data_IF_994587596946
#
_entry.id   IF_994587596946
#
_cell.length_a   1.000
_cell.length_b   1.000
_cell.length_c   1.000
_cell.angle_alpha   90.00
_cell.angle_beta   90.00
_cell.angle_gamma   90.00
#
_symmetry.space_group_name_H-M   'P 1'
#
loop_
_entity.id
_entity.type
_entity.pdbx_description
1 polymer ?
2 polymer ?
3 non-polymer ?
4 water ?
#
# COMPACT_ATOMS: atom_id res chain seq x y z
N UNK A 8 11.89 -6.28 -22.26
CA UNK A 8 11.07 -6.09 -21.07
C UNK A 8 9.96 -7.14 -21.02
N UNK A 9 9.40 -7.41 -22.19
CA UNK A 9 8.25 -8.28 -22.35
C UNK A 9 8.62 -9.74 -22.58
N UNK A 10 9.93 -10.07 -22.64
CA UNK A 10 10.35 -11.39 -23.10
C UNK A 10 10.13 -12.47 -22.04
N UNK A 11 10.60 -12.26 -20.81
CA UNK A 11 10.44 -13.27 -19.78
C UNK A 11 9.20 -13.07 -18.92
N UNK A 12 8.68 -11.84 -18.85
CA UNK A 12 7.43 -11.52 -18.15
C UNK A 12 6.48 -10.82 -19.12
N UNK A 13 5.82 -11.58 -20.00
CA UNK A 13 4.99 -10.95 -21.03
C UNK A 13 3.59 -10.61 -20.53
N UNK A 14 3.14 -9.39 -20.89
CA UNK A 14 1.78 -8.98 -20.56
C UNK A 14 0.75 -9.97 -21.06
N UNK A 15 1.07 -10.70 -22.15
CA UNK A 15 0.10 -11.59 -22.75
C UNK A 15 -0.19 -12.80 -21.87
N UNK A 16 0.76 -13.23 -21.06
CA UNK A 16 0.56 -14.34 -20.18
C UNK A 16 -0.24 -13.91 -18.93
N UNK A 17 0.05 -12.73 -18.42
CA UNK A 17 -0.71 -12.24 -17.27
C UNK A 17 -2.15 -11.90 -17.67
N UNK A 18 -2.37 -11.39 -18.89
CA UNK A 18 -3.75 -11.20 -19.33
C UNK A 18 -4.47 -12.53 -19.41
N UNK A 19 -3.80 -13.57 -19.91
CA UNK A 19 -4.39 -14.90 -20.04
C UNK A 19 -4.86 -15.43 -18.68
N UNK A 20 -4.01 -15.28 -17.66
CA UNK A 20 -4.38 -15.70 -16.31
C UNK A 20 -5.60 -14.94 -15.81
N UNK A 21 -5.62 -13.62 -15.99
CA UNK A 21 -6.77 -12.82 -15.58
C UNK A 21 -8.05 -13.30 -16.26
N UNK A 22 -8.03 -13.38 -17.58
CA UNK A 22 -9.22 -13.79 -18.32
C UNK A 22 -9.70 -15.16 -17.90
N UNK A 23 -8.77 -16.06 -17.54
CA UNK A 23 -9.07 -17.45 -17.25
C UNK A 23 -9.88 -17.62 -15.98
N UNK A 24 -9.88 -16.63 -15.10
CA UNK A 24 -10.60 -16.69 -13.85
C UNK A 24 -11.75 -15.68 -13.79
N UNK A 25 -12.11 -15.11 -14.94
CA UNK A 25 -13.23 -14.20 -14.99
C UNK A 25 -14.55 -14.98 -14.76
N UNK A 26 -15.48 -14.41 -14.02
CA UNK A 26 -16.74 -15.13 -13.82
C UNK A 26 -17.57 -15.12 -15.10
N UNK A 27 -18.47 -16.09 -15.22
CA UNK A 27 -19.32 -16.21 -16.40
C UNK A 27 -20.50 -15.25 -16.33
N UNK A 28 -20.92 -14.79 -17.48
CA UNK A 28 -22.02 -13.87 -17.55
C UNK A 28 -23.28 -14.46 -16.97
N UNK A 29 -23.52 -15.71 -17.24
CA UNK A 29 -24.67 -16.36 -16.77
C UNK A 29 -24.92 -16.16 -15.34
N UNK A 30 -23.89 -16.38 -14.53
CA UNK A 30 -23.96 -16.28 -13.09
C UNK A 30 -24.46 -14.96 -12.57
N UNK A 31 -24.21 -13.91 -13.28
CA UNK A 31 -24.69 -12.65 -12.91
C UNK A 31 -26.15 -12.68 -13.27
N UNK A 32 -26.48 -13.30 -14.38
CA UNK A 32 -27.85 -13.46 -14.81
C UNK A 32 -28.66 -14.29 -13.83
N UNK A 33 -28.25 -15.49 -13.57
CA UNK A 33 -28.99 -16.38 -12.69
C UNK A 33 -29.07 -15.89 -11.26
N UNK A 34 -28.22 -14.95 -10.87
CA UNK A 34 -28.21 -14.49 -9.49
C UNK A 34 -28.93 -13.17 -9.28
N UNK A 35 -29.10 -12.39 -10.31
CA UNK A 35 -29.76 -11.13 -10.18
C UNK A 35 -31.05 -10.90 -11.00
N UNK A 36 -31.34 -11.69 -12.02
CA UNK A 36 -32.57 -11.50 -12.79
C UNK A 36 -33.59 -12.51 -12.25
N UNK A 44 -29.59 -15.64 2.67
CA UNK A 44 -28.58 -15.33 3.68
C UNK A 44 -28.33 -13.82 3.76
N UNK A 45 -27.57 -13.41 4.79
CA UNK A 45 -27.20 -12.01 4.98
C UNK A 45 -26.04 -11.62 4.08
N UNK A 46 -25.97 -10.36 3.66
CA UNK A 46 -24.85 -9.94 2.79
C UNK A 46 -23.48 -10.35 3.29
N UNK A 47 -23.18 -10.21 4.58
CA UNK A 47 -21.84 -10.51 5.05
C UNK A 47 -21.49 -11.97 4.82
N UNK A 48 -22.41 -12.86 5.14
CA UNK A 48 -22.20 -14.29 4.90
C UNK A 48 -22.07 -14.59 3.41
N UNK A 49 -22.80 -13.84 2.60
CA UNK A 49 -22.74 -14.07 1.15
C UNK A 49 -21.41 -13.57 0.60
N UNK A 50 -20.87 -12.46 1.12
CA UNK A 50 -19.54 -11.99 0.72
C UNK A 50 -18.48 -12.99 1.18
N UNK A 51 -18.56 -13.44 2.43
CA UNK A 51 -17.52 -14.33 2.91
C UNK A 51 -17.54 -15.68 2.20
N UNK A 52 -18.69 -16.12 1.72
CA UNK A 52 -18.79 -17.37 0.97
C UNK A 52 -18.16 -17.17 -0.38
N UNK A 53 -18.45 -16.07 -1.01
CA UNK A 53 -17.79 -15.77 -2.28
C UNK A 53 -16.28 -15.77 -2.11
N UNK A 54 -15.78 -15.04 -1.11
CA UNK A 54 -14.34 -14.88 -0.91
C UNK A 54 -13.64 -16.22 -0.74
N UNK A 55 -14.29 -17.16 -0.12
CA UNK A 55 -13.74 -18.43 0.09
C UNK A 55 -13.54 -19.19 -1.19
N UNK A 56 -14.45 -18.96 -2.13
CA UNK A 56 -14.48 -19.62 -3.40
C UNK A 56 -13.35 -19.11 -4.27
N UNK A 57 -13.28 -17.84 -4.33
CA UNK A 57 -12.19 -17.21 -5.08
C UNK A 57 -10.81 -17.60 -4.56
N UNK A 58 -10.69 -17.99 -3.28
CA UNK A 58 -9.38 -18.33 -2.74
C UNK A 58 -8.79 -19.54 -3.46
N UNK A 59 -9.59 -20.59 -3.65
CA UNK A 59 -9.22 -21.70 -4.53
C UNK A 59 -8.79 -21.19 -5.91
N UNK A 60 -9.53 -20.25 -6.47
CA UNK A 60 -9.26 -19.71 -7.81
C UNK A 60 -7.99 -18.86 -7.84
N UNK A 61 -7.73 -18.13 -6.75
CA UNK A 61 -6.53 -17.31 -6.67
C UNK A 61 -5.25 -18.15 -6.81
N UNK A 62 -5.31 -19.39 -6.36
CA UNK A 62 -4.14 -20.19 -6.46
C UNK A 62 -3.84 -20.56 -7.88
N UNK A 63 -4.88 -20.94 -8.62
CA UNK A 63 -4.76 -21.31 -10.00
C UNK A 63 -4.20 -20.14 -10.76
N UNK A 64 -4.70 -18.98 -10.44
CA UNK A 64 -4.26 -17.75 -11.03
C UNK A 64 -2.77 -17.53 -10.77
N UNK A 65 -2.32 -17.85 -9.56
CA UNK A 65 -0.91 -17.64 -9.24
C UNK A 65 0.01 -18.59 -10.02
N UNK A 66 -0.40 -19.86 -10.16
CA UNK A 66 0.41 -20.81 -10.92
C UNK A 66 0.57 -20.40 -12.38
N UNK A 67 -0.37 -19.60 -12.88
CA UNK A 67 -0.36 -19.15 -14.23
C UNK A 67 0.47 -17.89 -14.45
N UNK A 68 0.98 -17.32 -13.38
CA UNK A 68 1.80 -16.12 -13.49
C UNK A 68 3.24 -16.54 -13.78
N UNK A 69 3.88 -15.96 -14.79
CA UNK A 69 5.23 -16.38 -15.15
C UNK A 69 6.14 -16.38 -13.93
N UNK A 70 6.80 -17.53 -13.69
CA UNK A 70 7.87 -17.78 -12.72
C UNK A 70 7.36 -17.97 -11.29
N UNK A 71 6.09 -17.75 -10.99
CA UNK A 71 5.68 -18.01 -9.61
C UNK A 71 6.00 -19.44 -9.22
N UNK A 72 5.73 -20.39 -10.09
CA UNK A 72 5.98 -21.80 -9.84
C UNK A 72 7.41 -22.18 -9.52
N UNK A 73 8.31 -21.25 -9.80
CA UNK A 73 9.72 -21.40 -9.58
C UNK A 73 10.20 -21.15 -8.16
N UNK A 74 9.52 -20.26 -7.49
CA UNK A 74 9.84 -19.93 -6.15
C UNK A 74 9.73 -21.12 -5.28
N UNK A 75 10.49 -21.16 -4.21
CA UNK A 75 10.35 -22.21 -3.18
C UNK A 75 8.94 -22.32 -2.64
N UNK A 76 8.46 -23.52 -2.41
CA UNK A 76 7.12 -23.72 -1.90
C UNK A 76 6.79 -22.84 -0.68
N UNK A 77 7.73 -22.66 0.20
CA UNK A 77 7.52 -21.83 1.35
C UNK A 77 7.26 -20.41 0.97
N UNK A 78 7.87 -19.97 -0.10
CA UNK A 78 7.70 -18.64 -0.58
C UNK A 78 6.42 -18.42 -1.34
N UNK A 79 5.97 -19.38 -2.11
CA UNK A 79 4.63 -19.30 -2.68
C UNK A 79 3.58 -19.21 -1.57
N UNK A 80 3.75 -20.02 -0.52
CA UNK A 80 2.82 -19.95 0.61
C UNK A 80 2.82 -18.56 1.21
N UNK A 81 4.02 -18.07 1.58
CA UNK A 81 4.13 -16.73 2.16
C UNK A 81 3.52 -15.67 1.24
N UNK A 82 3.78 -15.77 -0.07
CA UNK A 82 3.29 -14.72 -0.98
C UNK A 82 1.75 -14.69 -1.06
N UNK A 83 1.11 -15.86 -1.07
CA UNK A 83 -0.35 -15.91 -1.12
C UNK A 83 -0.97 -15.49 0.21
N UNK A 84 -0.49 -16.03 1.33
CA UNK A 84 -1.02 -15.59 2.65
C UNK A 84 -0.73 -14.10 2.88
N UNK A 85 0.34 -13.57 2.32
CA UNK A 85 0.62 -12.14 2.50
C UNK A 85 -0.24 -11.30 1.56
N UNK A 86 -0.80 -11.84 0.49
CA UNK A 86 -1.45 -10.90 -0.44
C UNK A 86 -2.84 -11.25 -0.92
N UNK A 87 -3.42 -12.35 -0.48
CA UNK A 87 -4.74 -12.78 -0.85
C UNK A 87 -5.85 -11.77 -0.78
N UNK A 88 -5.95 -11.13 0.36
CA UNK A 88 -6.91 -10.09 0.55
C UNK A 88 -6.74 -8.97 -0.44
N UNK A 89 -5.57 -8.42 -0.58
CA UNK A 89 -5.37 -7.35 -1.56
C UNK A 89 -5.67 -7.83 -2.96
N UNK A 90 -5.24 -9.04 -3.30
CA UNK A 90 -5.48 -9.60 -4.62
C UNK A 90 -6.98 -9.75 -4.91
N UNK A 91 -7.65 -10.36 -3.94
CA UNK A 91 -9.10 -10.63 -4.00
C UNK A 91 -9.89 -9.33 -4.14
N UNK A 92 -9.50 -8.24 -3.44
CA UNK A 92 -10.20 -6.92 -3.49
C UNK A 92 -9.93 -6.25 -4.82
N UNK A 93 -8.75 -6.47 -5.37
CA UNK A 93 -8.42 -5.96 -6.70
C UNK A 93 -9.30 -6.58 -7.76
N UNK A 94 -9.44 -7.91 -7.77
CA UNK A 94 -10.32 -8.58 -8.74
C UNK A 94 -11.71 -7.97 -8.73
N UNK A 95 -12.37 -7.93 -7.56
CA UNK A 95 -13.79 -7.59 -7.64
C UNK A 95 -14.01 -6.10 -7.83
N UNK A 96 -13.07 -5.24 -7.41
CA UNK A 96 -13.16 -3.83 -7.77
C UNK A 96 -13.21 -3.63 -9.28
N UNK A 97 -12.24 -4.16 -10.02
CA UNK A 97 -12.24 -3.95 -11.47
C UNK A 97 -13.41 -4.70 -12.13
N UNK A 98 -13.79 -5.84 -11.55
CA UNK A 98 -14.97 -6.57 -12.03
C UNK A 98 -16.25 -5.76 -11.91
N UNK A 99 -16.31 -4.77 -11.01
CA UNK A 99 -17.49 -3.97 -10.75
C UNK A 99 -17.47 -2.61 -11.44
N UNK A 100 -16.49 -2.38 -12.33
CA UNK A 100 -16.17 -1.05 -12.81
C UNK A 100 -17.30 -0.42 -13.61
N UNK A 101 -18.23 -1.23 -14.14
CA UNK A 101 -19.37 -0.74 -14.88
C UNK A 101 -20.67 -0.75 -14.07
N UNK A 102 -20.59 -1.10 -12.78
CA UNK A 102 -21.73 -1.17 -11.87
C UNK A 102 -21.80 0.10 -11.04
N UNK A 103 -23.02 0.58 -10.82
CA UNK A 103 -23.28 1.81 -10.08
C UNK A 103 -23.48 1.47 -8.60
N UNK A 104 -22.58 1.97 -7.75
CA UNK A 104 -22.74 1.90 -6.28
C UNK A 104 -22.86 0.47 -5.76
N UNK A 105 -22.11 -0.47 -6.36
CA UNK A 105 -22.16 -1.85 -5.90
C UNK A 105 -21.00 -2.67 -6.44
N UNK A 106 -20.93 -3.91 -5.99
CA UNK A 106 -19.88 -4.87 -6.35
C UNK A 106 -20.53 -6.14 -6.89
N UNK A 107 -19.88 -6.77 -7.87
CA UNK A 107 -20.24 -8.10 -8.31
C UNK A 107 -19.35 -9.13 -7.62
N UNK A 108 -19.98 -10.13 -6.99
CA UNK A 108 -19.30 -11.21 -6.31
C UNK A 108 -18.96 -12.33 -7.28
N UNK A 109 -17.97 -13.14 -6.89
CA UNK A 109 -17.56 -14.27 -7.71
C UNK A 109 -18.64 -15.33 -7.86
N UNK A 110 -19.59 -15.41 -6.93
CA UNK A 110 -20.75 -16.26 -7.09
C UNK A 110 -21.74 -15.69 -8.12
N UNK A 111 -21.50 -14.50 -8.61
CA UNK A 111 -22.41 -13.92 -9.52
C UNK A 111 -23.36 -12.96 -8.90
N UNK A 112 -23.51 -12.99 -7.60
CA UNK A 112 -24.37 -12.09 -6.87
C UNK A 112 -23.89 -10.65 -6.79
N UNK A 113 -24.82 -9.73 -6.93
CA UNK A 113 -24.58 -8.32 -6.81
C UNK A 113 -24.86 -7.89 -5.36
N UNK A 114 -24.00 -7.08 -4.77
CA UNK A 114 -24.20 -6.49 -3.42
C UNK A 114 -24.22 -4.99 -3.60
N UNK A 115 -25.40 -4.40 -3.43
CA UNK A 115 -25.50 -2.95 -3.46
C UNK A 115 -25.03 -2.39 -2.12
N UNK A 116 -24.44 -1.18 -2.17
CA UNK A 116 -23.97 -0.53 -0.96
C UNK A 116 -25.05 -0.38 0.11
N UNK A 117 -26.32 -0.24 -0.28
CA UNK A 117 -27.41 -0.14 0.69
C UNK A 117 -27.57 -1.43 1.50
N UNK A 118 -27.33 -2.57 0.87
CA UNK A 118 -27.24 -3.81 1.61
C UNK A 118 -26.07 -3.80 2.59
N UNK A 119 -24.92 -3.24 2.17
CA UNK A 119 -23.77 -3.21 3.06
C UNK A 119 -24.00 -2.27 4.23
N UNK A 120 -24.65 -1.17 3.97
CA UNK A 120 -24.97 -0.23 5.00
C UNK A 120 -25.95 -0.90 5.99
N UNK A 121 -26.93 -1.60 5.47
CA UNK A 121 -27.90 -2.28 6.28
C UNK A 121 -27.26 -3.19 7.19
N UNK A 122 -26.34 -3.99 6.68
CA UNK A 122 -25.60 -4.93 7.47
C UNK A 122 -24.52 -4.31 8.34
N UNK A 123 -24.36 -3.02 8.30
CA UNK A 123 -23.38 -2.36 9.14
C UNK A 123 -21.94 -2.50 8.71
N UNK A 124 -21.68 -2.57 7.40
CA UNK A 124 -20.30 -2.62 6.91
C UNK A 124 -20.13 -1.64 5.76
N UNK A 125 -20.88 -0.54 5.79
CA UNK A 125 -20.92 0.35 4.64
C UNK A 125 -19.70 1.23 4.49
N UNK A 126 -19.01 1.53 5.60
CA UNK A 126 -17.97 2.55 5.55
C UNK A 126 -16.78 2.08 4.73
N UNK A 127 -16.35 0.84 4.96
CA UNK A 127 -15.24 0.27 4.20
C UNK A 127 -15.70 -0.11 2.79
N UNK A 128 -16.96 -0.57 2.67
CA UNK A 128 -17.55 -0.81 1.36
C UNK A 128 -17.51 0.44 0.51
N UNK A 129 -17.82 1.59 1.11
CA UNK A 129 -17.74 2.85 0.37
C UNK A 129 -16.30 3.24 0.06
N UNK A 130 -15.35 2.87 0.93
CA UNK A 130 -13.93 3.09 0.62
C UNK A 130 -13.54 2.34 -0.65
N UNK A 131 -13.99 1.12 -0.79
CA UNK A 131 -13.72 0.35 -1.98
C UNK A 131 -14.32 1.02 -3.21
N UNK A 132 -15.54 1.49 -3.12
CA UNK A 132 -16.18 2.14 -4.27
C UNK A 132 -15.54 3.48 -4.59
N UNK A 133 -15.04 4.20 -3.60
CA UNK A 133 -14.51 5.56 -3.84
C UNK A 133 -13.05 5.58 -4.25
N UNK A 134 -12.24 4.75 -3.62
CA UNK A 134 -10.80 4.76 -3.80
C UNK A 134 -10.33 3.76 -4.83
N UNK A 135 -11.04 2.65 -5.00
CA UNK A 135 -10.65 1.70 -6.05
C UNK A 135 -11.55 1.77 -7.29
N UNK A 136 -12.78 1.26 -7.15
CA UNK A 136 -13.70 1.07 -8.27
C UNK A 136 -13.85 2.35 -9.09
N UNK A 137 -14.21 3.46 -8.43
CA UNK A 137 -14.44 4.72 -9.14
C UNK A 137 -13.21 5.21 -9.90
N UNK A 138 -12.04 5.02 -9.35
CA UNK A 138 -10.87 5.49 -10.04
C UNK A 138 -10.44 4.53 -11.15
N UNK A 139 -10.82 3.29 -11.02
CA UNK A 139 -10.54 2.32 -12.03
C UNK A 139 -11.42 2.78 -13.22
N UNK A 140 -12.59 3.32 -12.95
CA UNK A 140 -13.52 3.80 -13.97
C UNK A 140 -13.12 5.08 -14.59
N UNK A 141 -12.75 6.07 -13.84
CA UNK A 141 -12.32 7.33 -14.40
C UNK A 141 -11.18 7.20 -15.42
N UNK A 142 -10.34 6.24 -15.18
CA UNK A 142 -9.21 5.89 -15.97
C UNK A 142 -9.46 4.97 -17.10
N UNK A 143 -10.47 4.14 -17.00
CA UNK A 143 -10.70 3.03 -17.93
C UNK A 143 -9.56 2.01 -17.87
N UNK A 144 -9.09 1.69 -16.66
CA UNK A 144 -8.10 0.62 -16.47
C UNK A 144 -8.54 -0.68 -17.12
N UNK A 145 -7.68 -1.23 -18.00
CA UNK A 145 -8.00 -2.47 -18.70
C UNK A 145 -7.51 -3.68 -17.92
N UNK A 146 -7.85 -4.88 -18.43
CA UNK A 146 -7.54 -6.11 -17.70
C UNK A 146 -6.05 -6.41 -17.72
N UNK A 147 -5.33 -6.01 -18.77
CA UNK A 147 -3.89 -6.20 -18.77
C UNK A 147 -3.24 -5.36 -17.68
N UNK A 148 -3.66 -4.10 -17.53
CA UNK A 148 -3.16 -3.30 -16.42
C UNK A 148 -3.60 -3.86 -15.07
N UNK A 149 -4.85 -4.35 -14.97
CA UNK A 149 -5.28 -4.97 -13.72
C UNK A 149 -4.43 -6.20 -13.39
N UNK A 150 -4.19 -7.05 -14.38
CA UNK A 150 -3.35 -8.21 -14.16
C UNK A 150 -1.94 -7.84 -13.75
N UNK A 151 -1.41 -6.79 -14.37
CA UNK A 151 -0.05 -6.37 -14.01
C UNK A 151 -0.01 -5.86 -12.57
N UNK A 152 -0.94 -4.97 -12.20
CA UNK A 152 -0.98 -4.48 -10.81
C UNK A 152 -1.12 -5.63 -9.82
N UNK A 153 -1.91 -6.63 -10.21
CA UNK A 153 -2.14 -7.82 -9.35
C UNK A 153 -0.84 -8.62 -9.23
N UNK A 154 -0.12 -8.77 -10.35
CA UNK A 154 1.15 -9.53 -10.37
C UNK A 154 2.16 -8.86 -9.41
N UNK A 155 2.10 -7.54 -9.29
CA UNK A 155 3.01 -6.80 -8.42
C UNK A 155 2.64 -7.03 -6.96
N UNK A 156 1.34 -7.07 -6.65
CA UNK A 156 0.90 -7.41 -5.29
C UNK A 156 1.39 -8.80 -4.92
N UNK A 157 1.20 -9.76 -5.84
CA UNK A 157 1.66 -11.12 -5.56
C UNK A 157 3.14 -11.11 -5.23
N UNK A 158 3.93 -10.50 -6.12
CA UNK A 158 5.39 -10.43 -6.01
C UNK A 158 5.84 -9.32 -5.05
N UNK A 159 5.40 -9.44 -3.80
CA UNK A 159 5.72 -8.47 -2.75
C UNK A 159 6.96 -8.92 -1.99
N UNK A 160 8.13 -8.28 -2.18
CA UNK A 160 9.36 -8.75 -1.52
C UNK A 160 9.42 -8.43 -0.03
N UNK A 161 8.53 -7.55 0.45
CA UNK A 161 8.48 -7.19 1.86
C UNK A 161 7.89 -8.29 2.73
N UNK A 162 7.18 -9.26 2.14
CA UNK A 162 6.43 -10.25 2.90
C UNK A 162 7.30 -10.91 3.97
N UNK A 163 6.86 -10.86 5.23
CA UNK A 163 7.66 -11.43 6.31
C UNK A 163 7.85 -12.93 6.09
N UNK A 164 9.09 -13.40 6.21
CA UNK A 164 9.44 -14.80 6.15
C UNK A 164 10.06 -15.26 4.84
N UNK A 165 9.93 -14.48 3.76
CA UNK A 165 10.44 -14.90 2.46
C UNK A 165 11.86 -15.41 2.54
N UNK A 166 12.18 -16.50 1.88
CA UNK A 166 13.52 -17.04 1.90
C UNK A 166 14.48 -16.32 0.95
N UNK A 167 13.96 -15.81 -0.17
CA UNK A 167 14.72 -15.00 -1.11
C UNK A 167 13.93 -13.77 -1.51
N UNK A 168 13.98 -12.76 -0.71
CA UNK A 168 13.26 -11.55 -1.13
C UNK A 168 13.82 -10.94 -2.40
N UNK A 169 15.13 -11.06 -2.64
CA UNK A 169 15.76 -10.47 -3.82
C UNK A 169 15.22 -11.05 -5.12
N UNK A 170 14.91 -12.35 -5.16
CA UNK A 170 14.31 -12.93 -6.36
C UNK A 170 12.92 -12.37 -6.62
N UNK A 171 12.13 -12.20 -5.55
CA UNK A 171 10.77 -11.69 -5.68
C UNK A 171 10.77 -10.24 -6.13
N UNK A 172 11.69 -9.43 -5.59
CA UNK A 172 11.86 -8.08 -6.09
C UNK A 172 12.24 -8.08 -7.56
N UNK A 173 13.06 -9.05 -7.97
CA UNK A 173 13.39 -9.17 -9.39
C UNK A 173 12.15 -9.49 -10.22
N UNK A 174 11.30 -10.39 -9.72
CA UNK A 174 10.07 -10.69 -10.45
C UNK A 174 9.16 -9.48 -10.50
N UNK A 175 9.05 -8.74 -9.41
CA UNK A 175 8.28 -7.56 -9.37
C UNK A 175 8.88 -6.56 -10.32
N UNK A 176 10.20 -6.39 -10.40
CA UNK A 176 10.71 -5.36 -11.35
C UNK A 176 10.37 -5.74 -12.75
N UNK A 177 10.35 -7.02 -13.02
CA UNK A 177 10.01 -7.49 -14.34
C UNK A 177 8.62 -7.07 -14.77
N UNK A 178 7.67 -7.26 -13.89
CA UNK A 178 6.28 -6.92 -14.20
C UNK A 178 6.17 -5.43 -14.50
N UNK A 179 6.75 -4.58 -13.65
CA UNK A 179 6.47 -3.17 -13.83
C UNK A 179 7.30 -2.54 -14.94
N UNK A 180 8.37 -3.22 -15.38
CA UNK A 180 9.01 -2.86 -16.63
C UNK A 180 8.09 -3.18 -17.82
N UNK A 181 7.44 -4.35 -17.81
CA UNK A 181 6.51 -4.70 -18.87
C UNK A 181 5.23 -3.85 -18.81
N UNK A 182 4.74 -3.58 -17.59
CA UNK A 182 3.55 -2.72 -17.46
C UNK A 182 3.82 -1.32 -17.98
N UNK A 183 4.96 -0.74 -17.61
CA UNK A 183 5.32 0.57 -18.14
C UNK A 183 5.39 0.56 -19.66
N UNK A 184 6.05 -0.46 -20.24
CA UNK A 184 6.17 -0.55 -21.68
C UNK A 184 4.80 -0.61 -22.37
N UNK A 185 3.87 -1.43 -21.83
CA UNK A 185 2.53 -1.52 -22.39
C UNK A 185 1.84 -0.16 -22.39
N UNK A 186 1.93 0.55 -21.28
CA UNK A 186 1.15 1.77 -21.09
C UNK A 186 1.51 2.83 -22.10
N UNK A 187 2.80 3.13 -22.26
CA UNK A 187 3.07 4.18 -23.23
C UNK A 187 3.04 3.68 -24.66
N UNK A 188 2.93 2.37 -24.86
CA UNK A 188 2.57 1.85 -26.19
C UNK A 188 1.09 2.09 -26.48
N UNK A 189 0.21 1.65 -25.58
CA UNK A 189 -1.22 1.74 -25.84
C UNK A 189 -1.77 3.13 -25.56
N UNK A 190 -1.24 3.81 -24.54
CA UNK A 190 -1.72 5.14 -24.13
C UNK A 190 -0.61 6.17 -24.20
N UNK A 191 -0.03 6.39 -25.38
CA UNK A 191 1.13 7.29 -25.46
C UNK A 191 0.78 8.73 -25.22
N UNK A 192 -0.49 9.11 -25.38
CA UNK A 192 -0.93 10.48 -25.11
C UNK A 192 -1.18 10.75 -23.63
N UNK A 193 -1.08 9.74 -22.77
CA UNK A 193 -1.28 9.89 -21.33
C UNK A 193 0.00 9.53 -20.60
N UNK A 194 0.96 10.48 -20.52
CA UNK A 194 2.26 10.15 -19.91
C UNK A 194 2.18 9.81 -18.42
N UNK A 195 1.31 10.46 -17.69
CA UNK A 195 1.21 10.17 -16.28
C UNK A 195 0.53 8.87 -15.94
N UNK A 196 0.10 8.09 -16.93
CA UNK A 196 -0.78 6.95 -16.67
C UNK A 196 -0.08 5.86 -15.86
N UNK A 197 1.19 5.57 -16.14
CA UNK A 197 1.91 4.56 -15.38
C UNK A 197 1.96 4.91 -13.89
N UNK A 198 2.39 6.13 -13.58
CA UNK A 198 2.45 6.59 -12.19
C UNK A 198 1.13 6.41 -11.45
N UNK A 199 0.03 6.93 -12.02
CA UNK A 199 -1.19 6.96 -11.23
C UNK A 199 -1.85 5.58 -11.11
N UNK A 200 -1.33 4.63 -11.88
CA UNK A 200 -1.70 3.21 -11.79
C UNK A 200 -1.02 2.68 -10.54
N UNK A 201 0.24 3.05 -10.34
CA UNK A 201 0.97 2.58 -9.16
C UNK A 201 0.48 3.25 -7.89
N UNK A 202 -0.08 4.45 -7.99
CA UNK A 202 -0.47 5.17 -6.79
C UNK A 202 -1.75 4.64 -6.16
N UNK A 203 -2.48 3.75 -6.83
CA UNK A 203 -3.61 3.10 -6.21
C UNK A 203 -3.20 2.01 -5.23
N UNK A 204 -1.95 1.54 -5.26
CA UNK A 204 -1.55 0.50 -4.32
C UNK A 204 -1.53 0.90 -2.85
N UNK A 205 -1.07 2.09 -2.44
CA UNK A 205 -1.25 2.47 -1.01
C UNK A 205 -2.70 2.41 -0.56
N UNK A 206 -3.63 2.91 -1.37
CA UNK A 206 -5.06 2.75 -1.09
C UNK A 206 -5.41 1.28 -0.89
N UNK A 207 -5.04 0.43 -1.84
CA UNK A 207 -5.33 -1.00 -1.71
C UNK A 207 -4.71 -1.59 -0.45
N UNK A 208 -3.55 -1.08 -0.03
CA UNK A 208 -2.94 -1.56 1.21
C UNK A 208 -3.80 -1.24 2.44
N UNK A 209 -4.32 -0.02 2.56
CA UNK A 209 -5.10 0.30 3.74
C UNK A 209 -6.42 -0.48 3.76
N UNK A 210 -7.03 -0.67 2.60
CA UNK A 210 -8.35 -1.30 2.57
C UNK A 210 -8.22 -2.78 2.92
N UNK A 211 -7.20 -3.44 2.40
CA UNK A 211 -6.92 -4.80 2.81
C UNK A 211 -6.73 -4.94 4.31
N UNK A 212 -5.99 -4.02 4.92
CA UNK A 212 -5.85 -4.02 6.37
C UNK A 212 -7.18 -3.88 7.10
N UNK A 213 -7.99 -2.91 6.65
CA UNK A 213 -9.25 -2.67 7.25
C UNK A 213 -10.20 -3.87 7.05
N UNK A 214 -10.10 -4.48 5.92
CA UNK A 214 -10.93 -5.63 5.62
C UNK A 214 -10.59 -6.80 6.53
N UNK A 215 -9.29 -7.04 6.75
CA UNK A 215 -8.87 -8.08 7.70
C UNK A 215 -9.36 -7.78 9.12
N UNK A 216 -9.39 -6.51 9.51
CA UNK A 216 -9.92 -6.18 10.84
C UNK A 216 -11.37 -6.63 10.96
N UNK A 217 -12.15 -6.48 9.88
CA UNK A 217 -13.54 -6.93 9.92
C UNK A 217 -13.61 -8.44 10.03
N UNK A 218 -12.83 -9.15 9.23
CA UNK A 218 -12.87 -10.60 9.23
C UNK A 218 -12.44 -11.14 10.59
N UNK A 219 -11.37 -10.61 11.16
CA UNK A 219 -10.97 -11.00 12.50
C UNK A 219 -12.12 -10.83 13.50
N UNK A 220 -12.83 -9.72 13.39
CA UNK A 220 -13.99 -9.47 14.24
C UNK A 220 -15.07 -10.54 14.05
N UNK A 221 -15.39 -10.85 12.79
CA UNK A 221 -16.44 -11.81 12.48
C UNK A 221 -16.08 -13.19 12.97
N UNK A 222 -14.83 -13.57 12.84
CA UNK A 222 -14.41 -14.86 13.32
C UNK A 222 -14.42 -15.05 14.82
N UNK A 223 -13.83 -14.11 15.53
CA UNK A 223 -13.70 -14.20 16.97
C UNK A 223 -14.93 -13.88 17.80
N UNK A 224 -15.57 -12.76 17.52
CA UNK A 224 -16.73 -12.33 18.26
C UNK A 224 -18.04 -12.52 17.52
N UNK A 225 -17.96 -12.50 16.21
CA UNK A 225 -19.15 -12.71 15.41
C UNK A 225 -19.77 -14.09 15.26
N UNK A 226 -20.83 -14.12 14.48
CA UNK A 226 -21.52 -15.35 14.22
C UNK A 226 -21.48 -15.70 12.75
N UNK A 227 -20.74 -14.92 11.91
CA UNK A 227 -20.69 -15.21 10.48
C UNK A 227 -20.01 -16.56 10.28
N UNK A 228 -20.66 -17.52 9.64
CA UNK A 228 -19.99 -18.80 9.38
C UNK A 228 -18.90 -18.62 8.34
N UNK A 229 -17.75 -19.27 8.57
CA UNK A 229 -16.57 -19.08 7.75
C UNK A 229 -16.17 -20.43 7.18
N UNK A 230 -16.10 -20.52 5.85
CA UNK A 230 -15.70 -21.76 5.21
C UNK A 230 -14.20 -22.03 5.44
N UNK A 231 -13.78 -23.23 5.08
CA UNK A 231 -12.57 -23.73 5.71
C UNK A 231 -11.31 -23.05 5.15
N UNK A 232 -11.27 -22.73 3.87
CA UNK A 232 -10.04 -22.16 3.33
C UNK A 232 -9.88 -20.71 3.81
N UNK A 233 -10.96 -19.93 3.75
CA UNK A 233 -10.91 -18.58 4.31
C UNK A 233 -10.55 -18.61 5.79
N UNK A 234 -11.15 -19.52 6.54
CA UNK A 234 -10.76 -19.69 7.94
C UNK A 234 -9.28 -19.98 8.07
N UNK A 235 -8.69 -20.87 7.24
CA UNK A 235 -7.24 -21.15 7.24
C UNK A 235 -6.36 -19.88 7.01
N UNK A 236 -6.87 -18.98 6.20
CA UNK A 236 -6.20 -17.76 5.84
C UNK A 236 -6.26 -16.75 6.94
N UNK A 237 -7.17 -16.99 7.90
CA UNK A 237 -7.18 -16.09 9.04
C UNK A 237 -6.49 -16.67 10.26
N UNK A 238 -5.87 -17.85 10.14
CA UNK A 238 -5.06 -18.42 11.19
C UNK A 238 -3.64 -17.85 11.11
N UNK B 1 -0.96 -26.25 10.12
CA UNK B 1 0.09 -25.51 9.44
C UNK B 1 -0.17 -25.33 7.95
N UNK B 2 -1.20 -24.54 7.64
CA UNK B 2 -1.65 -24.23 6.30
C UNK B 2 -1.83 -25.45 5.40
N UNK B 3 -2.63 -26.42 5.78
CA UNK B 3 -2.69 -27.61 4.94
C UNK B 3 -3.45 -27.37 3.63
N UNK B 4 -4.44 -26.47 3.60
CA UNK B 4 -5.17 -26.22 2.35
C UNK B 4 -4.23 -25.67 1.29
N UNK B 5 -3.56 -24.55 1.62
CA UNK B 5 -2.68 -23.88 0.67
C UNK B 5 -1.59 -24.81 0.16
N UNK B 6 -0.93 -25.56 1.05
CA UNK B 6 0.11 -26.51 0.66
C UNK B 6 -0.40 -27.50 -0.38
N UNK B 7 -1.51 -28.17 -0.06
CA UNK B 7 -2.08 -29.18 -0.95
C UNK B 7 -2.45 -28.62 -2.32
N UNK B 8 -2.99 -27.39 -2.34
CA UNK B 8 -3.35 -26.76 -3.60
C UNK B 8 -2.14 -26.33 -4.42
N UNK B 9 -1.00 -26.11 -3.77
CA UNK B 9 0.19 -25.63 -4.46
C UNK B 9 1.00 -26.73 -5.14
N UNK B 10 0.61 -27.98 -4.99
CA UNK B 10 1.34 -29.00 -5.72
C UNK B 10 0.90 -29.13 -7.17
N UNK B 11 1.75 -29.68 -8.01
CA UNK B 11 1.37 -29.95 -9.40
C UNK B 11 2.43 -30.83 -10.05
N UNK B 12 2.12 -31.34 -11.23
CA UNK B 12 2.94 -32.27 -11.97
C UNK B 12 4.03 -31.67 -12.79
N UNK B 13 3.79 -30.53 -13.39
CA UNK B 13 4.77 -29.90 -14.24
C UNK B 13 5.95 -29.25 -13.54
N UNK B 14 5.90 -29.12 -12.23
CA UNK B 14 6.99 -28.46 -11.50
C UNK B 14 7.39 -29.29 -10.31
N UNK B 15 8.63 -29.21 -9.88
CA UNK B 15 9.12 -29.98 -8.69
C UNK B 15 8.84 -29.23 -7.37
N UNK B 16 8.87 -29.84 -6.18
CA UNK B 16 8.54 -29.07 -4.97
C UNK B 16 9.38 -27.80 -4.78
N UNK B 17 10.69 -27.89 -4.90
CA UNK B 17 11.48 -26.68 -4.87
C UNK B 17 12.73 -26.55 -5.69
N UNK B 18 13.00 -27.55 -6.50
CA UNK B 18 14.23 -27.42 -7.26
C UNK B 18 14.00 -26.52 -8.45
N UNK B 19 14.96 -25.63 -8.72
CA UNK B 19 14.72 -24.60 -9.73
C UNK B 19 16.06 -24.11 -10.26
N UNK B 20 16.06 -23.68 -11.51
CA UNK B 20 17.30 -23.28 -12.19
C UNK B 20 17.91 -22.01 -11.62
N UNK C 11 3.24 24.07 -12.10
CA UNK C 11 4.65 23.73 -12.08
C UNK C 11 5.14 23.77 -10.64
N UNK C 12 5.76 22.67 -10.21
CA UNK C 12 6.55 22.67 -8.98
C UNK C 12 7.92 22.14 -9.31
N UNK C 13 8.93 22.99 -9.30
CA UNK C 13 10.29 22.53 -9.56
C UNK C 13 10.76 21.61 -8.46
N UNK C 14 11.54 20.61 -8.84
CA UNK C 14 12.01 19.62 -7.88
C UNK C 14 13.05 20.19 -6.88
N UNK C 15 13.73 21.29 -7.23
CA UNK C 15 14.69 21.93 -6.31
C UNK C 15 13.99 22.55 -5.11
N UNK C 16 12.97 23.37 -5.38
CA UNK C 16 12.20 23.95 -4.29
C UNK C 16 11.75 22.88 -3.31
N UNK C 17 11.40 21.70 -3.81
CA UNK C 17 11.16 20.56 -2.95
C UNK C 17 12.45 20.17 -2.21
N UNK C 18 13.58 20.14 -2.92
CA UNK C 18 14.85 19.93 -2.21
C UNK C 18 15.13 21.06 -1.22
N UNK C 19 14.77 22.29 -1.58
CA UNK C 19 14.96 23.39 -0.62
C UNK C 19 14.13 23.15 0.65
N UNK C 20 12.93 22.59 0.50
CA UNK C 20 12.06 22.37 1.65
C UNK C 20 12.63 21.32 2.59
N UNK C 21 13.06 20.19 2.04
CA UNK C 21 13.71 19.16 2.85
C UNK C 21 14.93 19.70 3.57
N UNK C 22 15.72 20.54 2.89
CA UNK C 22 16.97 21.00 3.46
C UNK C 22 16.75 22.02 4.56
N UNK C 23 15.79 22.94 4.39
CA UNK C 23 15.60 24.05 5.30
C UNK C 23 15.15 23.64 6.70
N UNK C 24 14.74 22.39 6.88
CA UNK C 24 14.38 21.87 8.19
C UNK C 24 15.34 20.74 8.56
N UNK C 25 16.57 20.85 8.12
CA UNK C 25 17.55 19.84 8.43
C UNK C 25 17.83 18.90 7.30
N UNK C 45 14.73 4.30 28.62
CA UNK C 45 13.63 3.72 27.86
C UNK C 45 13.53 4.33 26.47
N UNK C 46 14.05 3.59 25.49
CA UNK C 46 14.15 4.13 24.12
C UNK C 46 12.87 4.73 23.58
N UNK C 47 11.71 4.16 23.92
CA UNK C 47 10.45 4.60 23.33
C UNK C 47 10.12 6.02 23.76
N UNK C 48 10.45 6.37 25.01
CA UNK C 48 10.23 7.74 25.47
C UNK C 48 11.06 8.73 24.67
N UNK C 49 12.31 8.39 24.38
CA UNK C 49 13.15 9.28 23.58
C UNK C 49 12.66 9.35 22.14
N UNK C 50 12.08 8.27 21.62
CA UNK C 50 11.61 8.29 20.24
C UNK C 50 10.43 9.25 20.12
N UNK C 51 9.48 9.14 21.06
CA UNK C 51 8.31 9.99 21.04
C UNK C 51 8.65 11.45 21.26
N UNK C 52 9.67 11.74 22.08
CA UNK C 52 10.13 13.12 22.22
C UNK C 52 10.73 13.63 20.91
N UNK C 53 11.54 12.82 20.25
CA UNK C 53 12.07 13.19 18.95
C UNK C 53 10.96 13.55 17.97
N UNK C 54 9.84 12.80 17.99
CA UNK C 54 8.76 13.05 17.04
C UNK C 54 7.98 14.31 17.38
N UNK C 55 7.76 14.57 18.68
CA UNK C 55 7.02 15.74 19.10
C UNK C 55 7.61 17.02 18.51
N UNK C 56 8.94 17.19 18.60
CA UNK C 56 9.52 18.40 18.06
C UNK C 56 9.68 18.37 16.53
N UNK C 57 9.57 17.20 15.89
CA UNK C 57 9.56 17.18 14.42
C UNK C 57 8.22 17.59 13.83
N UNK C 58 7.17 17.61 14.61
CA UNK C 58 5.89 18.06 14.11
C UNK C 58 5.88 19.57 13.95
N UNK C 59 6.66 20.25 14.74
CA UNK C 59 6.77 21.66 14.66
C UNK C 59 7.56 21.91 13.42
N UNK C 60 8.50 21.03 13.20
CA UNK C 60 9.31 21.08 11.99
C UNK C 60 8.46 20.78 10.77
N UNK C 61 7.52 19.84 10.91
CA UNK C 61 6.76 19.35 9.76
C UNK C 61 5.91 20.45 9.16
N UNK C 62 5.30 21.28 10.01
CA UNK C 62 4.46 22.37 9.52
C UNK C 62 5.28 23.35 8.70
N UNK C 63 6.51 23.64 9.14
CA UNK C 63 7.31 24.62 8.42
C UNK C 63 7.80 24.06 7.08
N UNK C 64 8.02 22.74 7.01
CA UNK C 64 8.36 22.14 5.74
C UNK C 64 7.19 22.24 4.76
N UNK C 65 6.00 21.81 5.19
CA UNK C 65 4.82 21.80 4.31
C UNK C 65 4.59 23.16 3.67
N UNK C 66 4.73 24.22 4.42
CA UNK C 66 4.54 25.55 3.97
C UNK C 66 5.60 25.94 2.96
N UNK C 67 6.59 25.09 2.80
CA UNK C 67 7.65 25.28 1.86
C UNK C 67 7.38 24.55 0.56
N UNK C 68 6.60 23.44 0.61
CA UNK C 68 6.16 22.76 -0.62
C UNK C 68 5.40 23.76 -1.48
N UNK C 69 5.69 23.86 -2.77
CA UNK C 69 4.96 24.81 -3.62
C UNK C 69 3.46 24.55 -3.59
N UNK C 70 2.70 25.64 -3.50
CA UNK C 70 1.23 25.72 -3.61
C UNK C 70 0.51 25.15 -2.40
N UNK C 71 1.17 24.53 -1.43
CA UNK C 71 0.49 24.00 -0.29
C UNK C 71 -0.26 25.06 0.58
N UNK C 72 0.32 26.23 0.70
CA UNK C 72 -0.23 27.27 1.50
C UNK C 72 -1.34 27.98 0.75
N UNK C 73 -1.66 27.50 -0.43
CA UNK C 73 -2.68 28.09 -1.22
C UNK C 73 -3.97 27.39 -1.00
N UNK C 74 -3.90 26.21 -0.47
CA UNK C 74 -5.10 25.42 -0.25
C UNK C 74 -5.95 26.03 0.86
N UNK C 75 -7.25 25.71 0.91
CA UNK C 75 -8.05 26.08 2.08
C UNK C 75 -7.37 25.58 3.35
N UNK C 76 -7.46 26.38 4.42
CA UNK C 76 -6.65 26.07 5.58
C UNK C 76 -7.12 24.78 6.24
N UNK C 77 -8.41 24.53 6.15
CA UNK C 77 -8.93 23.31 6.72
C UNK C 77 -8.45 22.10 5.92
N UNK C 78 -8.26 22.29 4.62
CA UNK C 78 -7.74 21.23 3.78
C UNK C 78 -6.26 20.94 4.16
N UNK C 79 -5.51 22.00 4.46
CA UNK C 79 -4.13 21.99 4.91
C UNK C 79 -4.07 21.18 6.19
N UNK C 80 -5.01 21.42 7.08
CA UNK C 80 -5.14 20.69 8.33
C UNK C 80 -5.36 19.21 8.06
N UNK C 81 -6.28 18.90 7.14
CA UNK C 81 -6.62 17.51 6.87
C UNK C 81 -5.40 16.75 6.36
N UNK C 82 -4.72 17.31 5.35
CA UNK C 82 -3.58 16.63 4.75
C UNK C 82 -2.50 16.35 5.80
N UNK C 83 -2.24 17.32 6.69
CA UNK C 83 -1.20 17.15 7.70
C UNK C 83 -1.58 16.12 8.74
N UNK C 84 -2.84 16.12 9.18
CA UNK C 84 -3.27 15.13 10.15
C UNK C 84 -3.34 13.74 9.54
N UNK C 85 -3.75 13.67 8.27
CA UNK C 85 -3.72 12.38 7.57
C UNK C 85 -2.30 11.91 7.30
N UNK C 86 -1.36 12.86 7.09
CA UNK C 86 -0.03 12.56 6.60
C UNK C 86 1.09 12.45 7.61
N UNK C 87 1.08 13.26 8.68
CA UNK C 87 2.20 13.43 9.61
C UNK C 87 2.90 12.11 9.93
N UNK C 88 2.11 11.08 10.17
CA UNK C 88 2.58 9.76 10.55
C UNK C 88 3.60 9.22 9.54
N UNK C 89 3.25 9.20 8.26
CA UNK C 89 4.16 8.68 7.25
C UNK C 89 5.25 9.68 6.87
N UNK C 90 4.98 10.96 6.96
CA UNK C 90 5.97 11.98 6.62
C UNK C 90 7.20 12.04 7.50
N UNK C 91 7.06 11.54 8.72
CA UNK C 91 8.07 11.50 9.76
C UNK C 91 8.82 10.24 9.70
N UNK C 92 8.13 9.18 9.46
CA UNK C 92 8.81 7.89 9.26
C UNK C 92 9.79 7.99 8.10
N UNK C 93 9.40 8.69 7.04
CA UNK C 93 10.22 8.71 5.83
C UNK C 93 11.39 9.68 5.96
N UNK C 94 11.30 10.63 6.89
CA UNK C 94 12.37 11.58 7.16
C UNK C 94 13.47 10.96 7.98
N UNK C 95 13.12 10.18 8.99
CA UNK C 95 14.16 9.56 9.81
C UNK C 95 14.63 8.24 9.24
N UNK C 96 13.83 7.57 8.41
CA UNK C 96 14.33 6.39 7.73
C UNK C 96 15.49 6.76 6.81
N UNK C 97 15.30 7.80 6.01
CA UNK C 97 16.30 8.20 5.01
C UNK C 97 17.57 8.68 5.68
N UNK C 98 17.45 9.37 6.81
CA UNK C 98 18.61 9.94 7.54
C UNK C 98 19.36 8.86 8.35
N UNK C 99 18.78 7.66 8.45
CA UNK C 99 19.39 6.57 9.21
C UNK C 99 20.14 5.68 8.21
N UNK C 100 20.14 6.03 6.92
CA UNK C 100 20.89 5.14 6.04
C UNK C 100 22.37 5.11 6.39
N UNK C 101 22.87 6.13 7.12
CA UNK C 101 24.29 6.17 7.45
C UNK C 101 24.64 5.20 8.58
N UNK C 102 23.77 5.10 9.60
CA UNK C 102 24.03 4.18 10.72
C UNK C 102 23.53 2.80 10.34
N UNK C 103 24.22 1.75 10.83
CA UNK C 103 23.77 0.39 10.56
C UNK C 103 23.05 -0.19 11.78
N UNK C 104 22.00 -0.95 11.50
CA UNK C 104 21.10 -1.55 12.48
C UNK C 104 20.72 -0.57 13.60
N UNK C 105 20.16 0.56 13.19
CA UNK C 105 19.70 1.53 14.16
C UNK C 105 19.06 2.70 13.48
N UNK C 106 18.46 3.57 14.28
CA UNK C 106 17.80 4.77 13.78
C UNK C 106 18.47 5.99 14.38
N UNK C 107 18.59 7.05 13.57
CA UNK C 107 19.16 8.32 13.99
C UNK C 107 18.01 9.27 14.28
N UNK C 108 17.70 9.49 15.55
CA UNK C 108 16.60 10.36 15.91
C UNK C 108 16.96 11.82 15.65
N UNK C 109 15.91 12.64 15.48
CA UNK C 109 16.09 14.06 15.28
C UNK C 109 16.70 14.77 16.49
N UNK C 110 16.72 14.14 17.65
CA UNK C 110 17.32 14.74 18.84
C UNK C 110 18.81 14.41 18.98
N UNK C 111 19.42 13.83 17.96
CA UNK C 111 20.83 13.51 18.01
C UNK C 111 21.17 12.17 18.63
N UNK C 112 20.19 11.41 19.08
CA UNK C 112 20.44 10.13 19.73
C UNK C 112 20.31 8.99 18.71
N UNK C 113 21.09 7.92 18.93
CA UNK C 113 21.04 6.72 18.12
C UNK C 113 20.33 5.62 18.90
N UNK C 114 19.32 5.00 18.28
CA UNK C 114 18.63 3.87 18.88
C UNK C 114 19.02 2.63 18.10
N UNK C 115 19.82 1.76 18.72
CA UNK C 115 20.22 0.51 18.08
C UNK C 115 19.09 -0.51 18.17
N UNK C 116 19.13 -1.46 17.28
CA UNK C 116 18.12 -2.46 17.20
C UNK C 116 17.89 -3.20 18.48
N UNK C 117 18.93 -3.54 19.23
CA UNK C 117 18.82 -4.26 20.50
C UNK C 117 18.19 -3.42 21.56
N UNK C 118 18.46 -2.17 21.50
CA UNK C 118 17.86 -1.21 22.40
C UNK C 118 16.33 -1.27 22.27
N UNK C 119 15.85 -1.24 21.04
CA UNK C 119 14.47 -1.33 20.71
C UNK C 119 13.87 -2.72 21.01
N UNK C 120 14.58 -3.77 20.71
CA UNK C 120 14.07 -5.11 20.98
C UNK C 120 13.77 -5.33 22.46
N UNK C 121 14.70 -4.95 23.32
CA UNK C 121 14.52 -5.12 24.75
C UNK C 121 13.69 -4.00 25.39
N UNK C 122 13.20 -3.05 24.60
CA UNK C 122 12.09 -2.21 25.05
C UNK C 122 10.75 -2.82 24.69
N UNK C 123 10.74 -3.83 23.83
CA UNK C 123 9.53 -4.53 23.46
C UNK C 123 8.93 -4.12 22.14
N UNK C 124 9.61 -3.26 21.37
CA UNK C 124 9.11 -2.81 20.08
C UNK C 124 9.92 -3.42 18.94
N UNK C 125 10.60 -4.53 19.22
CA UNK C 125 11.51 -5.12 18.25
C UNK C 125 10.88 -5.37 16.89
N UNK C 126 9.71 -6.02 16.88
CA UNK C 126 9.10 -6.45 15.62
C UNK C 126 8.93 -5.28 14.67
N UNK C 127 8.32 -4.18 15.14
CA UNK C 127 8.05 -3.07 14.22
C UNK C 127 9.32 -2.27 13.94
N UNK C 128 10.25 -2.20 14.91
CA UNK C 128 11.51 -1.53 14.66
C UNK C 128 12.25 -2.19 13.50
N UNK C 129 12.17 -3.52 13.41
CA UNK C 129 12.82 -4.26 12.33
C UNK C 129 12.17 -4.00 10.98
N UNK C 130 10.85 -3.89 10.97
CA UNK C 130 10.07 -3.58 9.73
C UNK C 130 10.64 -2.35 9.08
N UNK C 131 10.84 -1.30 9.86
CA UNK C 131 11.44 -0.06 9.37
C UNK C 131 12.83 -0.32 8.82
N UNK C 132 13.63 -1.13 9.54
CA UNK C 132 15.00 -1.41 9.12
C UNK C 132 15.04 -2.17 7.79
N UNK C 133 14.20 -3.19 7.63
CA UNK C 133 14.25 -4.02 6.43
C UNK C 133 13.37 -3.50 5.30
N UNK C 134 12.25 -2.86 5.58
CA UNK C 134 11.42 -2.43 4.45
C UNK C 134 11.76 -1.03 3.95
N UNK C 135 12.36 -0.17 4.79
CA UNK C 135 12.59 1.22 4.40
C UNK C 135 14.07 1.62 4.38
N UNK C 136 14.78 1.60 5.52
CA UNK C 136 16.13 2.20 5.51
C UNK C 136 17.07 1.38 4.64
N UNK C 137 16.91 0.06 4.65
CA UNK C 137 17.81 -0.79 3.87
C UNK C 137 17.55 -0.63 2.37
N UNK C 138 16.27 -0.61 1.99
CA UNK C 138 15.95 -0.37 0.58
C UNK C 138 16.31 1.07 0.18
N UNK C 139 16.21 2.01 1.11
CA UNK C 139 16.69 3.37 0.84
C UNK C 139 18.19 3.37 0.59
N UNK C 140 18.96 2.86 1.57
CA UNK C 140 20.40 2.67 1.38
C UNK C 140 20.70 1.87 0.12
N UNK C 141 20.03 0.73 -0.07
CA UNK C 141 20.44 -0.18 -1.15
C UNK C 141 20.27 0.44 -2.53
N UNK C 142 19.32 1.36 -2.71
CA UNK C 142 19.19 2.01 -3.99
C UNK C 142 19.82 3.39 -4.02
N UNK C 143 20.32 3.86 -2.88
CA UNK C 143 20.89 5.21 -2.74
C UNK C 143 19.87 6.27 -3.18
N UNK C 144 18.68 6.21 -2.60
CA UNK C 144 17.68 7.25 -2.84
C UNK C 144 18.21 8.58 -2.36
N UNK C 145 18.10 9.61 -3.18
CA UNK C 145 18.71 10.86 -2.75
C UNK C 145 17.65 11.72 -2.07
N UNK C 146 18.06 12.90 -1.61
CA UNK C 146 17.15 13.75 -0.85
C UNK C 146 16.02 14.28 -1.73
N UNK C 147 16.37 14.85 -2.88
CA UNK C 147 15.37 15.29 -3.85
C UNK C 147 14.28 14.24 -4.06
N UNK C 148 14.68 13.00 -4.32
CA UNK C 148 13.69 11.94 -4.47
C UNK C 148 12.91 11.74 -3.19
N UNK C 149 13.58 11.81 -2.03
CA UNK C 149 12.87 11.68 -0.76
C UNK C 149 11.81 12.76 -0.62
N UNK C 150 12.16 14.01 -0.92
CA UNK C 150 11.22 15.10 -0.77
C UNK C 150 10.02 14.99 -1.69
N UNK C 151 10.21 14.41 -2.88
CA UNK C 151 9.10 14.16 -3.80
C UNK C 151 8.14 13.13 -3.26
N UNK C 152 8.66 12.02 -2.75
CA UNK C 152 7.83 11.01 -2.15
C UNK C 152 7.07 11.58 -0.96
N UNK C 153 7.69 12.52 -0.24
CA UNK C 153 7.01 13.15 0.89
C UNK C 153 5.93 14.11 0.40
N UNK C 154 6.16 14.78 -0.73
CA UNK C 154 5.12 15.63 -1.30
C UNK C 154 4.01 14.80 -1.93
N UNK C 155 4.27 13.53 -2.27
CA UNK C 155 3.22 12.66 -2.77
C UNK C 155 2.36 12.14 -1.63
N UNK C 156 2.96 11.90 -0.51
CA UNK C 156 2.29 11.45 0.63
C UNK C 156 1.48 12.61 1.22
N UNK C 157 2.01 13.82 1.16
CA UNK C 157 1.32 14.99 1.67
C UNK C 157 0.07 15.30 0.85
N UNK C 158 0.21 15.34 -0.48
CA UNK C 158 -0.88 15.68 -1.39
C UNK C 158 -1.77 14.46 -1.65
N UNK C 159 -2.41 13.98 -0.58
CA UNK C 159 -3.12 12.72 -0.62
C UNK C 159 -4.58 12.98 -0.97
N UNK C 160 -5.04 12.67 -2.19
CA UNK C 160 -6.38 13.10 -2.60
C UNK C 160 -7.53 12.28 -2.04
N UNK C 161 -7.28 11.10 -1.51
CA UNK C 161 -8.32 10.29 -0.92
C UNK C 161 -8.60 10.64 0.54
N UNK C 162 -8.04 11.73 1.07
CA UNK C 162 -8.28 12.05 2.48
C UNK C 162 -9.62 12.66 2.71
N UNK C 163 -10.36 12.06 3.61
CA UNK C 163 -11.68 12.47 3.96
C UNK C 163 -11.85 13.91 4.32
N UNK C 164 -12.86 14.52 3.73
CA UNK C 164 -13.32 15.84 4.10
C UNK C 164 -12.63 17.00 3.41
N UNK C 165 -11.75 16.75 2.44
CA UNK C 165 -11.17 17.84 1.67
C UNK C 165 -12.28 18.61 0.96
N UNK C 166 -12.17 19.94 0.98
CA UNK C 166 -13.17 20.75 0.32
C UNK C 166 -13.07 20.68 -1.19
N UNK C 167 -12.01 20.06 -1.72
CA UNK C 167 -11.83 19.86 -3.14
C UNK C 167 -10.68 18.91 -3.39
N UNK C 168 -10.90 17.60 -3.37
CA UNK C 168 -9.78 16.66 -3.53
C UNK C 168 -9.11 16.74 -4.89
N UNK C 169 -9.75 17.36 -5.90
CA UNK C 169 -9.19 17.37 -7.24
C UNK C 169 -8.16 18.48 -7.41
N UNK C 170 -8.21 19.53 -6.58
CA UNK C 170 -7.08 20.44 -6.49
C UNK C 170 -5.86 19.73 -5.92
N UNK C 171 -6.04 18.90 -4.91
CA UNK C 171 -4.96 18.21 -4.30
C UNK C 171 -4.37 17.24 -5.28
N UNK C 172 -5.24 16.62 -6.04
CA UNK C 172 -4.93 15.62 -7.01
C UNK C 172 -4.11 16.24 -8.11
N UNK C 173 -4.53 17.33 -8.64
CA UNK C 173 -3.69 18.00 -9.63
C UNK C 173 -2.30 18.25 -9.08
N UNK C 174 -2.21 18.64 -7.80
CA UNK C 174 -0.92 18.92 -7.18
C UNK C 174 -0.08 17.65 -7.03
N UNK C 175 -0.73 16.52 -6.70
CA UNK C 175 -0.03 15.23 -6.67
C UNK C 175 0.44 14.82 -8.06
N UNK C 176 -0.29 15.20 -9.10
CA UNK C 176 0.15 14.92 -10.46
C UNK C 176 1.36 15.74 -10.85
N UNK C 177 1.46 16.99 -10.38
CA UNK C 177 2.66 17.78 -10.66
C UNK C 177 3.91 17.18 -10.00
N UNK C 178 3.77 16.56 -8.83
CA UNK C 178 4.94 16.02 -8.14
C UNK C 178 5.48 14.79 -8.86
N UNK C 179 4.60 13.82 -9.16
CA UNK C 179 5.06 12.59 -9.79
C UNK C 179 5.56 12.82 -11.21
N UNK C 180 5.08 13.87 -11.88
CA UNK C 180 5.61 14.21 -13.20
C UNK C 180 7.01 14.80 -13.06
N UNK C 181 7.19 15.64 -12.06
CA UNK C 181 8.47 16.29 -11.74
C UNK C 181 9.39 15.27 -11.07
N UNK C 182 8.93 14.11 -10.72
CA UNK C 182 9.80 13.08 -10.17
C UNK C 182 10.30 12.13 -11.26
N UNK C 183 9.43 11.78 -12.20
CA UNK C 183 9.83 10.93 -13.31
C UNK C 183 10.88 11.62 -14.15
N UNK C 184 10.60 12.85 -14.58
CA UNK C 184 11.58 13.61 -15.34
C UNK C 184 12.90 13.75 -14.59
N UNK C 185 12.86 13.90 -13.26
CA UNK C 185 14.10 13.98 -12.50
C UNK C 185 14.86 12.66 -12.58
N UNK C 186 14.17 11.55 -12.29
CA UNK C 186 14.83 10.26 -12.27
C UNK C 186 15.43 9.89 -13.61
N UNK C 187 14.92 10.39 -14.71
CA UNK C 187 15.46 9.96 -15.97
C UNK C 187 16.51 10.86 -16.59
N UNK C 188 16.62 12.04 -16.07
CA UNK C 188 17.59 12.96 -16.58
C UNK C 188 18.83 12.61 -15.88
N UNK C 189 18.68 12.06 -14.71
CA UNK C 189 19.81 11.92 -13.80
C UNK C 189 20.22 10.50 -13.56
N UNK C 190 19.34 9.56 -13.85
CA UNK C 190 19.65 8.14 -13.75
C UNK C 190 19.16 7.46 -15.02
N UNK C 191 19.60 7.93 -16.20
CA UNK C 191 19.09 7.35 -17.45
C UNK C 191 19.39 5.87 -17.56
N UNK C 192 20.44 5.37 -16.92
CA UNK C 192 20.76 3.95 -16.95
C UNK C 192 19.89 3.11 -16.02
N UNK C 193 18.99 3.73 -15.27
CA UNK C 193 18.08 3.04 -14.36
C UNK C 193 16.66 3.39 -14.79
N UNK C 194 16.11 2.69 -15.78
CA UNK C 194 14.75 3.03 -16.25
C UNK C 194 13.66 2.68 -15.25
N UNK C 195 13.87 1.67 -14.42
CA UNK C 195 12.88 1.23 -13.45
C UNK C 195 12.98 1.92 -12.10
N UNK C 196 13.78 2.98 -12.01
CA UNK C 196 14.04 3.63 -10.72
C UNK C 196 12.80 4.32 -10.20
N UNK C 197 12.14 5.12 -11.06
CA UNK C 197 10.99 5.90 -10.65
C UNK C 197 9.90 4.99 -10.10
N UNK C 198 9.72 3.82 -10.71
CA UNK C 198 8.76 2.85 -10.19
C UNK C 198 9.25 2.20 -8.92
N UNK C 199 10.58 2.10 -8.76
CA UNK C 199 11.09 1.53 -7.51
C UNK C 199 10.77 2.44 -6.34
N UNK C 200 10.94 3.75 -6.54
CA UNK C 200 10.52 4.76 -5.55
C UNK C 200 9.06 4.60 -5.17
N UNK C 201 8.14 4.77 -6.13
CA UNK C 201 6.71 4.68 -5.84
C UNK C 201 6.32 3.40 -5.11
N UNK C 202 7.04 2.29 -5.35
CA UNK C 202 6.62 1.01 -4.80
C UNK C 202 7.08 0.79 -3.37
N UNK C 203 7.77 1.74 -2.77
CA UNK C 203 7.89 1.72 -1.31
C UNK C 203 6.77 2.47 -0.62
N UNK C 204 5.91 3.20 -1.35
CA UNK C 204 4.81 3.88 -0.68
C UNK C 204 3.82 2.91 -0.02
N UNK C 205 3.51 1.73 -0.58
CA UNK C 205 2.69 0.79 0.21
C UNK C 205 3.36 0.38 1.51
N UNK C 206 4.69 0.25 1.50
CA UNK C 206 5.40 -0.06 2.74
C UNK C 206 5.21 1.05 3.75
N UNK C 207 5.42 2.31 3.32
CA UNK C 207 5.26 3.47 4.20
C UNK C 207 3.85 3.57 4.79
N UNK C 208 2.83 3.16 4.07
CA UNK C 208 1.47 3.22 4.60
C UNK C 208 1.23 2.13 5.64
N UNK C 209 1.70 0.93 5.35
CA UNK C 209 1.50 -0.21 6.23
C UNK C 209 2.22 -0.03 7.56
N UNK C 210 3.43 0.54 7.52
CA UNK C 210 4.14 0.79 8.78
C UNK C 210 3.66 2.08 9.41
N UNK C 211 3.15 3.03 8.61
CA UNK C 211 2.45 4.16 9.21
C UNK C 211 1.35 3.71 10.16
N UNK C 212 0.58 2.72 9.75
CA UNK C 212 -0.56 2.27 10.55
C UNK C 212 -0.14 1.51 11.80
N UNK C 213 0.85 0.60 11.70
CA UNK C 213 1.29 -0.12 12.89
C UNK C 213 1.98 0.80 13.90
N UNK C 214 2.68 1.84 13.44
CA UNK C 214 3.15 2.86 14.37
C UNK C 214 2.00 3.47 15.16
N UNK C 215 0.87 3.74 14.47
CA UNK C 215 -0.29 4.32 15.14
C UNK C 215 -0.92 3.34 16.13
N UNK C 216 -1.12 2.09 15.72
CA UNK C 216 -1.58 1.09 16.67
C UNK C 216 -0.71 1.09 17.92
N UNK C 217 0.60 1.29 17.75
CA UNK C 217 1.49 1.27 18.91
C UNK C 217 1.28 2.48 19.80
N UNK C 218 1.09 3.67 19.20
CA UNK C 218 1.03 4.89 20.01
C UNK C 218 -0.28 4.97 20.77
N UNK C 219 -1.35 4.44 20.20
CA UNK C 219 -2.62 4.37 20.92
C UNK C 219 -2.54 3.38 22.07
N UNK C 220 -1.91 2.23 21.83
CA UNK C 220 -1.69 1.25 22.90
C UNK C 220 -0.80 1.81 24.01
N UNK C 221 0.20 2.63 23.66
CA UNK C 221 1.08 3.24 24.66
C UNK C 221 0.28 4.15 25.58
N UNK C 222 -0.53 5.03 25.01
CA UNK C 222 -1.30 5.92 25.86
C UNK C 222 -2.45 5.20 26.55
N UNK C 223 -3.02 4.15 25.94
CA UNK C 223 -3.94 3.29 26.69
C UNK C 223 -3.28 2.79 27.97
N UNK C 224 -2.06 2.22 27.87
CA UNK C 224 -1.42 1.67 29.07
C UNK C 224 -1.08 2.79 30.05
N UNK C 225 -0.69 3.94 29.55
CA UNK C 225 -0.40 5.09 30.38
C UNK C 225 1.00 5.14 30.96
N UNK C 226 1.87 4.22 30.56
CA UNK C 226 3.23 4.16 31.08
C UNK C 226 4.24 4.81 30.14
N UNK C 227 3.79 5.68 29.24
CA UNK C 227 4.69 6.30 28.29
C UNK C 227 4.35 7.78 28.14
N UNK C 228 5.23 8.67 28.61
CA UNK C 228 4.94 10.10 28.47
C UNK C 228 4.84 10.51 27.01
N UNK C 229 3.87 11.38 26.73
CA UNK C 229 3.60 11.86 25.38
C UNK C 229 3.40 13.37 25.47
N UNK C 230 4.13 14.13 24.65
CA UNK C 230 4.11 15.58 24.69
C UNK C 230 2.98 16.16 23.83
N UNK C 231 2.78 17.47 23.99
CA UNK C 231 1.47 18.08 23.70
C UNK C 231 1.12 18.11 22.20
N UNK C 232 2.09 18.27 21.30
CA UNK C 232 1.76 18.23 19.87
C UNK C 232 1.53 16.80 19.38
N UNK C 233 2.34 15.84 19.83
CA UNK C 233 2.10 14.45 19.48
C UNK C 233 0.77 13.97 20.03
N UNK C 234 0.47 14.33 21.28
CA UNK C 234 -0.82 13.96 21.85
C UNK C 234 -1.97 14.54 21.05
N UNK C 235 -1.81 15.77 20.56
CA UNK C 235 -2.86 16.38 19.74
C UNK C 235 -3.04 15.64 18.43
N UNK C 236 -1.95 15.10 17.85
CA UNK C 236 -2.12 14.36 16.60
C UNK C 236 -2.82 13.03 16.83
N UNK C 237 -2.65 12.44 18.02
CA UNK C 237 -3.39 11.24 18.39
C UNK C 237 -4.82 11.56 18.80
N UNK C 238 -5.01 12.72 19.42
CA UNK C 238 -6.34 13.23 19.75
C UNK C 238 -7.25 13.12 18.54
N UNK C 239 -8.47 12.65 18.77
CA UNK C 239 -9.47 12.65 17.73
C UNK C 239 -9.67 14.07 17.19
N UNK D 2 -8.52 21.22 17.18
CA UNK D 2 -7.20 21.21 17.76
C UNK D 2 -6.80 22.63 17.98
N UNK D 3 -5.63 22.81 18.54
CA UNK D 3 -5.13 24.14 18.73
C UNK D 3 -3.71 24.24 18.22
N UNK D 4 -2.90 23.22 18.36
CA UNK D 4 -1.52 23.42 17.93
C UNK D 4 -1.44 23.54 16.41
N UNK D 5 -1.70 22.44 15.70
CA UNK D 5 -1.51 22.43 14.25
C UNK D 5 -2.26 23.57 13.58
N UNK D 6 -3.51 23.82 14.00
CA UNK D 6 -4.28 24.92 13.45
C UNK D 6 -3.55 26.25 13.64
N UNK D 7 -3.01 26.47 14.84
CA UNK D 7 -2.33 27.73 15.14
C UNK D 7 -1.11 27.93 14.24
N UNK D 8 -0.25 26.92 14.16
CA UNK D 8 1.00 27.03 13.40
C UNK D 8 0.74 27.42 11.94
N UNK D 9 -0.29 26.88 11.33
CA UNK D 9 -0.57 27.11 9.91
C UNK D 9 -1.06 28.52 9.64
#
# INVERSE_FOLDING_TARGET
GSHMTSSANEDMPVERILEAELAVEPKTETYVEANMGLNPSSPNDPVTNICQAADKQLFTLVEWAKRIPHFSELPLDDQVILLRAGWNELLIASFSHRSIAVKDGILLATGLHVHRNSAHSAGVGAIFDRVLTELVSKMRDMQMDKTELGCLRAIVLFNPDSKGLSNPAEVEALREKVYASLEAYCKHKYPEQPGRFAKLLLRLPALRSIGLKCLEHLFFFKLIGDTPIDTFLMEMLEAPHQMT
KHKILHRLLQDSSSPVDLAKLTAEATGK
GSHMTSSANEDMPVERILEAELAVEPKTETYVEANMGLNPSSPNDPVTNICQAADKQLFTLVEWAKRIPHFSELPLDDQVILLRAGWNELLIASFSHRSIAVKDGILLATGLHVHRNSAHSAGVGAIFDRVLTELVSKMRDMQMDKTELGCLRAIVLFNPDSKGLSNPAEVEALREKVYASLEAYCKHKYPEQPGRFAKLLLRLPALRSIGLKCLEHLFFFKLIGDTPIDTFLMEMLEAPHQMT
KHKILHRLLQDSSSPVDLAKLTAEATGK
#
